data_IF_475144501748
#
_entry.id   IF_475144501748
#
_cell.length_a   1.000
_cell.length_b   1.000
_cell.length_c   1.000
_cell.angle_alpha   90.00
_cell.angle_beta   90.00
_cell.angle_gamma   90.00
#
_symmetry.space_group_name_H-M   'P 1'
#
loop_
_entity.id
_entity.type
_entity.pdbx_description
1 polymer ?
#
# COMPACT_ATOMS: atom_id res chain seq x y z
N UNK A 1 -22.31 -19.73 8.91
CA UNK A 1 -21.38 -18.62 8.06
C UNK A 1 -21.42 -18.45 6.72
N UNK A 2 -22.59 -17.45 6.13
CA UNK A 2 -21.63 -17.22 4.76
C UNK A 2 -21.17 -16.06 4.60
N UNK A 3 -20.49 -16.53 3.33
CA UNK A 3 -19.32 -15.16 3.40
C UNK A 3 -19.89 -14.74 2.01
N UNK A 4 -19.56 -13.33 1.84
CA UNK A 4 -20.12 -12.35 0.07
C UNK A 4 -18.99 -12.30 -0.42
N UNK A 5 -19.10 -13.09 -1.75
CA UNK A 5 -17.82 -12.49 -2.70
C UNK A 5 -18.13 -11.38 -3.47
N UNK A 6 -17.12 -10.35 -3.42
CA UNK A 6 -17.36 -8.98 -3.88
C UNK A 6 -16.47 -8.80 -4.83
N UNK A 7 -16.59 -8.22 -5.89
CA UNK A 7 -15.20 -7.90 -7.08
C UNK A 7 -14.28 -6.76 -6.27
N UNK A 8 -12.99 -7.18 -6.58
CA UNK A 8 -11.79 -5.56 -6.39
C UNK A 8 -12.24 -4.61 -6.48
N UNK A 9 -12.88 -4.07 -7.55
CA UNK A 9 -13.57 -2.72 -7.53
C UNK A 9 -14.56 -2.55 -5.94
N UNK A 10 -15.11 -3.50 -5.79
CA UNK A 10 -16.13 -3.23 -4.61
C UNK A 10 -15.57 -3.52 -2.98
N UNK A 11 -13.82 -4.29 -3.23
CA UNK A 11 -13.64 -4.19 -1.76
C UNK A 11 -12.32 -2.94 -1.92
N UNK A 12 -12.31 -2.33 -3.41
CA UNK A 12 -11.70 -0.69 -2.90
C UNK A 12 -12.00 -0.05 -2.69
N UNK A 13 -13.77 0.03 -2.79
CA UNK A 13 -14.77 1.28 -2.67
C UNK A 13 -14.49 1.60 -1.03
N UNK A 14 -14.42 0.41 -0.18
CA UNK A 14 -14.15 0.53 0.98
C UNK A 14 -13.20 1.10 1.62
N UNK A 15 -12.08 1.22 0.75
CA UNK A 15 -10.77 1.65 1.21
C UNK A 15 -10.82 3.70 0.84
N UNK A 16 -10.49 4.61 2.53
CA UNK A 16 -10.56 5.82 1.65
C UNK A 16 -8.90 6.51 2.11
N UNK A 17 -8.83 7.60 1.84
CA UNK A 17 -7.36 8.68 2.07
C UNK A 17 -7.74 8.20 3.49
N UNK A 18 -6.02 7.91 3.32
CA UNK A 18 -5.52 8.14 5.17
C UNK A 18 -5.55 6.52 5.57
N UNK A 19 -6.13 5.57 5.06
CA UNK A 19 -6.45 4.33 5.21
C UNK A 19 -5.46 3.32 5.27
N UNK A 20 -4.76 2.50 6.95
CA UNK A 20 -3.72 2.09 6.66
C UNK A 20 -4.00 0.78 6.24
N UNK A 21 -3.38 -0.20 5.18
CA UNK A 21 -3.57 -1.06 4.30
C UNK A 21 -2.47 -2.49 5.30
N UNK A 22 -2.60 -3.19 5.62
CA UNK A 22 -2.26 -4.63 5.83
C UNK A 22 -2.03 -5.56 4.98
N UNK A 23 -0.88 -5.58 3.72
CA UNK A 23 -0.85 -6.49 2.49
C UNK A 23 0.22 -8.08 2.51
N UNK A 24 -0.65 -9.21 2.09
CA UNK A 24 0.34 -10.23 2.61
C UNK A 24 1.98 -9.58 1.41
N UNK A 25 2.75 -10.25 1.46
CA UNK A 25 3.52 -10.47 0.24
C UNK A 25 5.33 -10.20 0.78
N UNK A 26 5.81 -11.33 0.06
CA UNK A 26 7.53 -11.47 0.80
C UNK A 26 8.46 -11.49 -0.50
N UNK A 27 8.70 -10.33 -1.42
CA UNK A 27 8.90 -10.09 -2.39
C UNK A 27 8.11 -10.15 -3.44
N UNK A 28 8.51 -10.90 -4.63
CA UNK A 28 7.00 -11.31 -5.54
C UNK A 28 6.09 -12.54 -5.31
N UNK A 29 6.25 -13.17 -4.46
CA UNK A 29 5.58 -14.42 -4.46
C UNK A 29 4.22 -13.67 -3.06
N UNK A 30 3.06 -14.00 -3.03
CA UNK A 30 2.31 -14.20 -2.28
C UNK A 30 1.74 -12.45 -2.40
N UNK A 31 2.14 -11.96 -3.26
CA UNK A 31 1.45 -10.48 -3.44
C UNK A 31 0.03 -10.39 -4.22
N UNK A 32 -0.66 -9.71 -2.94
CA UNK A 32 -2.11 -9.12 -3.61
C UNK A 32 -1.75 -8.19 -5.20
N UNK A 33 -2.65 -9.04 -6.20
CA UNK A 33 -2.99 -7.91 -7.34
C UNK A 33 -4.24 -7.43 -7.90
N UNK A 34 -5.14 -8.19 -7.98
CA UNK A 34 -6.44 -7.47 -7.91
C UNK A 34 -6.69 -6.52 -7.24
N UNK A 35 -6.64 -6.16 -6.23
CA UNK A 35 -7.44 -4.97 -4.77
C UNK A 35 -6.41 -4.37 -4.98
N UNK A 36 -4.73 -4.89 -5.58
CA UNK A 36 -3.78 -3.33 -6.19
C UNK A 36 -4.05 -2.52 -7.07
N UNK A 37 -4.36 -3.33 -7.82
CA UNK A 37 -5.02 -2.91 -9.26
C UNK A 37 -5.89 -1.65 -9.22
N UNK A 38 -7.30 -2.50 -8.31
CA UNK A 38 -8.31 -1.63 -8.41
C UNK A 38 -8.13 -0.50 -7.34
N UNK A 39 -7.28 -0.64 -6.14
CA UNK A 39 -7.06 0.93 -5.46
C UNK A 39 -6.15 1.86 -6.01
N UNK A 40 -4.98 1.64 -7.16
CA UNK A 40 -4.36 2.22 -8.22
C UNK A 40 -5.45 2.72 -8.72
N UNK A 41 -6.59 2.30 -9.37
CA UNK A 41 -7.30 2.62 -9.99
C UNK A 41 -8.26 3.87 -9.78
N UNK A 42 -8.52 3.81 -8.10
CA UNK A 42 -9.39 4.51 -7.73
C UNK A 42 -8.54 5.80 -7.03
N UNK A 43 -7.02 5.91 -6.74
CA UNK A 43 -6.14 6.69 -6.97
C UNK A 43 -6.42 7.96 -7.97
N UNK A 44 -5.93 7.21 -8.68
CA UNK A 44 -6.13 7.46 -10.68
C UNK A 44 -7.70 9.02 -10.46
N UNK A 45 -8.52 8.02 -10.56
CA UNK A 45 -9.85 8.56 -10.66
C UNK A 45 -10.15 9.66 -9.55
N UNK A 46 -9.73 9.70 -8.61
CA UNK A 46 -9.75 10.32 -7.34
C UNK A 46 -8.63 11.91 -7.59
N UNK A 47 -7.80 11.17 -7.87
CA UNK A 47 -6.60 12.51 -8.85
C UNK A 47 -6.72 13.51 -9.86
N UNK A 48 -7.66 12.60 -10.69
CA UNK A 48 -8.60 13.60 -11.73
C UNK A 48 -9.58 14.45 -11.35
N UNK A 49 -10.08 13.99 -10.29
CA UNK A 49 -11.33 14.70 -9.70
C UNK A 49 -10.70 15.58 -8.94
N UNK A 50 -9.73 15.70 -8.54
CA UNK A 50 -8.91 17.03 -8.34
C UNK A 50 -8.97 16.61 -6.00
N UNK A 51 -9.13 15.51 -5.98
CA UNK A 51 -9.44 14.77 -4.42
C UNK A 51 -8.19 14.44 -3.88
N UNK A 52 -7.68 14.46 -2.96
CA UNK A 52 -6.32 13.46 -2.67
C UNK A 52 -6.63 12.25 -2.46
N UNK A 53 -5.80 11.07 -2.51
CA UNK A 53 -6.01 9.77 -2.10
C UNK A 53 -4.63 8.90 -2.09
N UNK A 54 -3.93 8.96 -0.59
CA UNK A 54 -3.07 8.09 -0.48
C UNK A 54 -3.18 7.11 0.66
N UNK A 55 -2.76 5.93 0.81
CA UNK A 55 -3.10 4.84 1.73
C UNK A 55 -1.57 4.59 2.35
N UNK A 56 -1.61 4.42 4.04
CA UNK A 56 -0.51 3.50 3.67
C UNK A 56 -0.33 2.29 4.38
N UNK A 57 0.52 1.96 3.54
CA UNK A 57 1.41 0.49 3.17
C UNK A 57 2.01 -0.20 4.22
N UNK A 58 1.46 -1.50 5.04
CA UNK A 58 2.12 -2.19 5.53
C UNK A 58 2.30 -3.72 5.25
N UNK A 59 3.53 -3.83 4.71
CA UNK A 59 3.70 -5.68 4.09
C UNK A 59 4.51 -6.18 4.69
N UNK A 60 5.08 -7.51 4.77
CA UNK A 60 6.29 -8.53 4.36
C UNK A 60 7.49 -7.54 4.12
N UNK A 61 8.62 -7.81 3.61
CA UNK A 61 9.86 -7.12 3.38
C UNK A 61 9.42 -6.29 1.90
N UNK A 62 10.48 -5.99 0.77
CA UNK A 62 9.79 -5.61 -0.34
C UNK A 62 8.91 -6.25 -1.16
N UNK A 63 8.06 -5.40 -1.59
CA UNK A 63 6.97 -6.32 -2.47
C UNK A 63 7.41 -5.52 -4.16
N UNK A 64 6.66 -6.11 -5.51
CA UNK A 64 7.25 -5.61 -6.37
C UNK A 64 6.52 -4.48 -7.38
N UNK A 65 6.36 -4.80 -8.14
CA UNK A 65 5.46 -3.88 -9.27
C UNK A 65 3.77 -4.16 -8.91
N UNK A 66 3.33 -4.98 -8.71
CA UNK A 66 2.02 -5.66 -8.36
C UNK A 66 1.36 -4.78 -6.67
N UNK A 67 2.60 -4.81 -6.11
CA UNK A 67 1.82 -3.62 -4.85
C UNK A 67 2.65 -2.15 -4.94
N UNK A 68 4.39 -2.17 -4.40
CA UNK A 68 4.93 -0.90 -4.34
C UNK A 68 4.75 -0.40 -5.89
N UNK A 69 4.99 -0.93 -6.83
CA UNK A 69 5.18 -0.58 -8.25
C UNK A 69 3.85 0.30 -8.68
N UNK A 70 2.90 -0.51 -8.81
CA UNK A 70 1.60 0.23 -9.35
C UNK A 70 0.62 0.84 -8.50
N UNK A 71 1.07 1.05 -6.95
CA UNK A 71 0.36 2.67 -6.09
C UNK A 71 1.45 3.53 -6.31
N UNK A 72 2.77 3.38 -6.16
CA UNK A 72 3.58 4.42 -6.71
C UNK A 72 3.60 5.44 -7.87
N UNK A 73 3.58 4.66 -9.00
CA UNK A 73 3.09 5.05 -10.30
C UNK A 73 2.11 5.95 -10.14
N UNK A 74 0.97 5.31 -8.90
CA UNK A 74 -0.40 6.61 -8.96
C UNK A 74 -0.17 7.39 -8.27
N UNK A 75 0.82 7.64 -7.35
CA UNK A 75 1.15 8.50 -6.47
C UNK A 75 -0.13 8.34 -5.32
N UNK A 76 -0.53 7.13 -5.17
CA UNK A 76 -1.17 6.37 -3.57
C UNK A 76 -0.90 5.39 -2.59
N UNK A 77 0.24 6.14 -2.05
CA UNK A 77 1.54 5.08 -1.54
C UNK A 77 1.53 7.18 -0.55
N UNK A 78 0.78 6.91 1.06
CA UNK A 78 1.58 7.93 1.56
C UNK A 78 2.83 7.11 3.15
N UNK A 79 2.80 6.99 3.57
CA UNK A 79 3.66 5.59 4.26
C UNK A 79 3.53 4.33 3.87
N UNK A 80 4.81 3.51 4.00
CA UNK A 80 5.42 2.58 3.12
C UNK A 80 6.44 2.21 4.45
N UNK A 81 5.99 0.32 5.03
CA UNK A 81 6.69 -0.21 6.33
C UNK A 81 6.75 -1.20 5.63
N UNK A 82 7.65 -2.49 6.11
CA UNK A 82 9.21 -1.80 6.63
C UNK A 82 10.10 -1.79 5.81
N UNK A 83 10.23 -2.15 4.29
CA UNK A 83 11.33 -2.23 3.47
C UNK A 83 10.22 -2.14 1.77
N UNK A 84 11.48 -1.29 1.31
CA UNK A 84 11.07 -0.92 -0.19
C UNK A 84 12.26 -1.09 -1.25
N UNK A 85 12.04 -1.80 -2.32
CA UNK A 85 13.22 -1.88 -3.53
C UNK A 85 12.81 -0.95 -4.86
N UNK A 86 11.80 -0.95 -4.93
CA UNK A 86 11.10 -0.72 -6.35
C UNK A 86 11.54 0.79 -6.59
N UNK A 87 11.83 0.83 -8.32
CA UNK A 87 12.34 2.29 -8.67
C UNK A 87 11.57 3.15 -8.28
N UNK A 88 10.25 3.12 -8.88
CA UNK A 88 8.83 3.71 -8.67
C UNK A 88 8.50 4.49 -7.04
N UNK A 89 8.43 3.07 -6.09
CA UNK A 89 8.61 4.28 -4.66
C UNK A 89 9.73 4.74 -4.36
N UNK A 90 10.87 3.79 -4.33
CA UNK A 90 11.46 5.31 -4.41
C UNK A 90 11.76 6.74 -4.95
N UNK A 91 11.45 6.58 -6.10
CA UNK A 91 11.62 8.20 -6.74
C UNK A 91 10.32 8.96 -5.93
N UNK A 92 9.11 8.19 -5.40
CA UNK A 92 8.03 9.39 -4.53
C UNK A 92 8.85 9.86 -3.16
N UNK A 93 10.11 8.46 -2.66
CA UNK A 93 10.42 9.09 -1.61
C UNK A 93 11.54 10.25 -1.43
N UNK A 94 11.80 10.09 -2.45
CA UNK A 94 13.07 10.92 -2.50
C UNK A 94 12.59 12.31 -3.44
N UNK A 95 11.50 12.55 -3.81
CA UNK A 95 10.33 13.63 -4.34
C UNK A 95 9.60 13.55 -2.97
N UNK A 96 9.59 13.19 -1.69
CA UNK A 96 8.75 13.84 -0.22
C UNK A 96 7.47 13.74 -0.40
N UNK A 97 7.16 12.67 -1.44
CA UNK A 97 5.79 12.33 -1.93
C UNK A 97 5.19 11.42 -1.23
N UNK A 98 5.99 10.51 -0.89
CA UNK A 98 5.84 9.22 0.08
C UNK A 98 6.80 8.76 1.56
N UNK A 99 6.68 8.52 2.65
CA UNK A 99 7.29 8.65 3.34
C UNK A 99 7.41 7.00 3.66
N UNK A 100 8.51 6.91 4.58
CA UNK A 100 9.13 5.23 4.60
C UNK A 100 9.31 5.20 6.20
N UNK A 101 9.41 3.84 6.28
CA UNK A 101 9.83 3.30 7.62
C UNK A 101 11.05 1.77 7.11
N UNK A 102 12.04 1.88 7.71
CA UNK A 102 12.94 0.80 7.03
C UNK A 102 13.33 0.23 8.42
N UNK A 103 12.73 -0.98 8.92
CA UNK A 103 12.40 -1.95 10.05
C UNK A 103 13.30 -3.57 9.82
N UNK A 104 13.20 -4.26 10.33
CA UNK A 104 13.68 -5.17 10.49
C UNK A 104 12.08 -6.19 10.72
N UNK A 105 11.89 -6.98 10.15
CA UNK A 105 10.79 -7.91 10.21
C UNK A 105 10.26 -7.87 12.11
N UNK A 106 11.09 -8.80 12.27
CA UNK A 106 11.14 -8.77 13.87
C UNK A 106 10.76 -7.86 14.58
N UNK A 107 11.14 -6.29 14.20
CA UNK A 107 11.09 -4.93 15.02
C UNK A 107 9.19 -5.14 14.94
N UNK A 108 9.28 -5.42 13.26
CA UNK A 108 7.71 -4.98 13.05
C UNK A 108 6.70 -4.92 13.29
N UNK A 109 6.74 -6.75 13.68
CA UNK A 109 5.94 -7.29 14.46
C UNK A 109 5.51 -6.84 15.80
N UNK A 110 6.68 -6.45 16.77
CA UNK A 110 6.70 -5.79 18.00
C UNK A 110 5.73 -4.70 18.12
N UNK A 111 6.27 -3.68 17.00
CA UNK A 111 5.76 -2.46 17.30
C UNK A 111 4.66 -2.70 16.67
N UNK A 112 4.24 -3.43 15.66
CA UNK A 112 2.52 -3.56 15.40
C UNK A 112 1.59 -3.67 16.84
N UNK A 113 2.17 -4.79 17.46
CA UNK A 113 1.83 -5.08 18.68
C UNK A 113 1.18 -4.34 19.62
N UNK A 114 2.79 -3.07 19.81
CA UNK A 114 2.48 -2.11 21.19
C UNK A 114 2.00 -0.56 20.66
N UNK A 115 1.49 -0.62 19.40
CA UNK A 115 1.21 0.18 18.44
C UNK A 115 1.62 1.36 18.21
N UNK A 116 2.76 1.45 17.88
CA UNK A 116 4.12 2.30 17.76
C UNK A 116 3.81 3.21 16.48
N UNK A 117 3.00 2.06 15.17
CA UNK A 117 2.32 3.15 14.12
C UNK A 117 0.96 3.53 14.53
N UNK A 118 0.03 3.67 15.76
CA UNK A 118 -1.00 3.93 15.61
C UNK A 118 -2.39 3.16 15.82
#
# INVERSE_FOLDING_TARGET
MAYNFITAEEAAQVINNGDTLGLSGFTAPGNPKAITEAVALKAQAEHEAGRDFKVNIYTGASTNDHVDGILARNNAINRRAPYQNTPDLRKRINSHDAHYTDRHLSEMAQETRYGFYG
#
